data_IF_569106497278
#
_entry.id   IF_569106497278
#
_cell.length_a   1.000
_cell.length_b   1.000
_cell.length_c   1.000
_cell.angle_alpha   90.00
_cell.angle_beta   90.00
_cell.angle_gamma   90.00
#
_symmetry.space_group_name_H-M   'P 1'
#
loop_
_entity.id
_entity.type
_entity.pdbx_description
1 polymer ?
#
# COMPACT_ATOMS: atom_id res chain seq x y z
N UNK A 1 6.21 11.46 10.76
CA UNK A 1 6.42 12.37 11.07
C UNK A 1 5.43 12.73 12.56
N UNK A 2 3.96 12.47 11.85
CA UNK A 2 2.48 12.97 12.87
C UNK A 2 2.66 12.22 13.89
N UNK A 3 2.96 10.80 13.69
CA UNK A 3 2.39 9.78 14.93
C UNK A 3 3.73 9.97 15.58
N UNK A 4 4.89 10.18 15.41
CA UNK A 4 6.35 10.27 16.59
C UNK A 4 5.88 11.41 17.56
N UNK A 5 5.16 12.67 16.95
CA UNK A 5 4.76 13.42 17.80
C UNK A 5 3.70 12.88 18.78
N UNK A 6 2.89 12.27 18.41
CA UNK A 6 1.54 11.56 19.32
C UNK A 6 2.16 11.11 19.96
N UNK A 7 3.15 9.86 19.94
CA UNK A 7 3.73 9.34 21.09
C UNK A 7 4.48 9.82 21.81
N UNK A 8 5.51 10.95 21.52
CA UNK A 8 6.45 11.68 22.34
C UNK A 8 5.06 12.60 23.45
N UNK A 9 4.31 13.15 22.86
CA UNK A 9 3.08 13.78 23.93
C UNK A 9 2.53 12.74 24.73
N UNK A 10 2.16 11.45 24.36
CA UNK A 10 1.87 10.42 24.96
C UNK A 10 2.90 10.52 26.11
N UNK A 11 4.38 9.94 25.75
CA UNK A 11 5.24 10.27 26.36
C UNK A 11 5.06 11.09 27.79
N UNK A 12 5.23 12.66 27.39
CA UNK A 12 5.26 13.42 27.95
C UNK A 12 4.50 13.57 29.08
N UNK A 13 3.31 13.50 28.65
CA UNK A 13 2.29 12.62 29.89
C UNK A 13 1.91 11.97 30.50
N UNK A 14 2.72 10.82 29.78
CA UNK A 14 2.89 10.18 31.10
C UNK A 14 4.18 10.73 32.37
N UNK A 15 5.15 11.31 31.46
CA UNK A 15 6.05 11.43 32.63
C UNK A 15 5.38 12.52 33.57
N UNK A 16 4.50 13.67 33.29
CA UNK A 16 3.98 14.64 33.33
C UNK A 16 3.13 13.86 34.82
N UNK A 17 2.45 13.21 34.51
CA UNK A 17 0.84 12.18 35.66
C UNK A 17 2.08 11.37 36.46
N UNK A 18 2.97 10.90 36.13
CA UNK A 18 4.47 10.22 37.36
C UNK A 18 5.27 11.36 38.45
N UNK A 19 5.64 12.36 37.73
CA UNK A 19 5.86 13.28 38.42
C UNK A 19 5.44 13.92 39.40
N UNK A 20 4.02 13.89 39.27
CA UNK A 20 3.22 14.39 40.52
C UNK A 20 2.64 13.36 41.32
N UNK A 21 3.19 12.36 41.52
CA UNK A 21 3.14 11.32 42.25
C UNK A 21 4.20 11.04 43.36
N UNK A 22 3.34 10.69 44.58
CA UNK A 22 4.62 10.06 45.25
C UNK A 22 5.24 8.77 45.17
N UNK A 23 7.05 8.56 44.88
CA UNK A 23 7.63 6.94 44.82
C UNK A 23 6.84 6.12 45.51
N UNK A 24 6.26 6.32 46.34
CA UNK A 24 5.16 5.16 47.42
C UNK A 24 4.33 4.85 46.29
N UNK A 25 3.37 5.65 45.27
CA UNK A 25 2.44 5.33 44.61
C UNK A 25 3.23 4.14 43.42
N UNK A 26 4.19 4.90 42.99
CA UNK A 26 5.01 3.86 42.43
C UNK A 26 5.68 2.43 42.41
N UNK A 27 6.16 2.96 43.64
CA UNK A 27 6.46 1.59 43.72
C UNK A 27 4.94 0.07 44.24
N UNK A 28 3.94 1.07 44.80
CA UNK A 28 2.78 0.24 44.77
C UNK A 28 2.52 -0.22 43.51
N UNK A 29 2.52 0.40 42.67
CA UNK A 29 1.98 -0.05 41.36
C UNK A 29 2.34 -1.04 40.30
N UNK A 30 4.46 -0.71 40.71
CA UNK A 30 5.38 -1.41 39.64
C UNK A 30 4.78 -3.11 41.02
N UNK A 31 4.52 -3.38 41.93
CA UNK A 31 4.28 -4.48 42.89
C UNK A 31 2.97 -4.99 42.23
N UNK A 32 1.99 -3.94 42.29
CA UNK A 32 0.16 -4.49 41.86
C UNK A 32 0.54 -5.42 40.28
N UNK A 33 1.70 -4.40 39.31
CA UNK A 33 2.21 -4.93 37.97
C UNK A 33 2.65 -6.47 38.26
N UNK A 34 3.65 -6.59 39.43
CA UNK A 34 4.01 -8.23 39.20
C UNK A 34 3.18 -9.12 39.46
N UNK A 35 2.00 -9.27 40.21
CA UNK A 35 1.39 -9.70 40.70
C UNK A 35 0.33 -10.09 39.75
N UNK A 36 0.00 -8.90 39.16
CA UNK A 36 -0.72 -9.10 37.31
C UNK A 36 -0.28 -9.91 36.64
N UNK A 37 1.09 -9.60 36.57
CA UNK A 37 1.60 -10.24 35.03
C UNK A 37 1.71 -11.66 35.61
N UNK A 38 1.89 -12.29 37.15
CA UNK A 38 2.31 -13.39 37.14
C UNK A 38 1.00 -14.21 37.29
N UNK A 39 -0.36 -13.57 37.31
CA UNK A 39 -1.71 -14.22 36.93
C UNK A 39 -2.37 -14.38 35.92
N UNK A 40 -2.00 -13.26 35.20
CA UNK A 40 -2.54 -13.09 33.80
C UNK A 40 -1.59 -13.87 32.55
N UNK A 41 -0.19 -14.07 33.00
CA UNK A 41 0.74 -14.37 31.75
C UNK A 41 0.42 -14.73 30.71
N UNK A 42 -0.46 -15.73 30.70
CA UNK A 42 -0.97 -16.84 29.80
C UNK A 42 -2.22 -16.31 28.37
N UNK A 43 -2.84 -15.06 29.31
CA UNK A 43 -3.92 -14.45 28.53
C UNK A 43 -2.94 -12.80 27.97
N UNK A 44 -1.28 -12.52 28.41
CA UNK A 44 -0.89 -11.57 27.99
C UNK A 44 0.00 -12.29 27.07
N UNK A 45 0.24 -13.34 27.21
CA UNK A 45 1.36 -13.75 26.03
C UNK A 45 0.69 -14.34 24.36
N UNK A 46 -0.66 -14.41 25.12
CA UNK A 46 -1.48 -15.02 23.90
C UNK A 46 -1.66 -13.53 23.22
N UNK A 47 -2.38 -12.29 23.99
CA UNK A 47 -2.29 -11.01 23.36
C UNK A 47 -1.22 -10.78 22.59
N UNK A 48 0.07 -10.63 22.95
CA UNK A 48 1.34 -10.36 22.33
C UNK A 48 1.45 -11.65 21.27
N UNK A 49 1.42 -12.29 20.98
CA UNK A 49 1.13 -13.22 19.63
C UNK A 49 0.47 -13.21 18.57
N UNK A 50 -1.07 -12.81 19.53
CA UNK A 50 -1.74 -11.97 18.03
C UNK A 50 -1.43 -10.60 17.65
N UNK A 51 -0.74 -9.80 18.53
CA UNK A 51 -0.27 -8.62 18.01
C UNK A 51 1.22 -8.89 17.34
N UNK A 52 1.78 -9.70 17.48
CA UNK A 52 2.80 -9.78 16.32
C UNK A 52 2.66 -10.40 15.70
N UNK A 53 1.35 -11.63 15.46
CA UNK A 53 1.27 -11.90 13.77
C UNK A 53 0.26 -11.23 12.86
N UNK A 54 -0.25 -10.19 13.42
CA UNK A 54 -1.22 -8.93 12.62
C UNK A 54 -0.02 -8.16 11.97
N UNK A 55 1.16 -7.83 13.15
CA UNK A 55 2.04 -7.10 12.67
C UNK A 55 3.15 -7.94 11.34
N UNK A 56 3.11 -8.69 11.50
CA UNK A 56 3.87 -9.46 10.10
C UNK A 56 3.03 -9.46 8.97
N UNK A 57 1.57 -9.98 9.21
CA UNK A 57 0.90 -9.76 8.67
C UNK A 57 0.20 -8.30 7.68
N UNK A 58 0.44 -7.44 8.43
CA UNK A 58 1.00 -6.00 7.72
C UNK A 58 2.04 -5.69 6.91
N UNK A 59 3.47 -6.21 7.36
CA UNK A 59 4.37 -6.37 6.80
C UNK A 59 4.24 -6.56 5.66
N UNK A 60 4.12 -7.97 5.44
CA UNK A 60 3.99 -8.75 4.58
C UNK A 60 2.95 -8.02 3.63
N UNK A 61 1.66 -7.24 3.70
CA UNK A 61 0.44 -6.98 3.25
C UNK A 61 1.30 -5.28 2.57
N UNK A 62 1.99 -4.88 2.91
CA UNK A 62 2.33 -3.40 2.41
C UNK A 62 3.86 -3.76 1.67
N UNK A 63 4.70 -5.16 2.05
CA UNK A 63 5.17 -5.48 0.75
C UNK A 63 4.45 -5.52 -0.42
N UNK A 64 3.41 -6.76 -0.59
CA UNK A 64 3.03 -7.14 -1.47
C UNK A 64 2.18 -6.03 -2.20
N UNK A 65 1.76 -5.27 -1.46
CA UNK A 65 1.70 -3.72 -2.53
C UNK A 65 2.42 -2.86 -2.94
N UNK A 66 3.70 -3.19 -2.79
CA UNK A 66 4.57 -2.28 -3.43
C UNK A 66 4.93 -3.04 -4.18
N UNK A 67 5.27 -4.52 -4.44
CA UNK A 67 5.04 -5.33 -5.78
C UNK A 67 4.11 -5.33 -6.77
N UNK A 68 3.06 -5.15 -5.99
CA UNK A 68 2.22 -4.88 -7.42
C UNK A 68 1.90 -3.75 -8.04
N UNK A 69 2.87 -2.46 -7.43
CA UNK A 69 2.53 -0.60 -7.89
C UNK A 69 3.71 -1.07 -8.74
N UNK A 70 5.18 -2.15 -8.31
CA UNK A 70 5.96 -1.73 -9.34
C UNK A 70 5.83 -2.61 -10.27
N UNK A 71 5.03 -3.74 -10.64
CA UNK A 71 5.01 -4.71 -11.55
C UNK A 71 3.65 -4.19 -12.41
N UNK A 72 2.74 -3.01 -12.16
CA UNK A 72 1.99 -2.30 -12.74
C UNK A 72 2.94 -1.25 -13.51
N UNK A 73 3.72 -0.94 -12.91
CA UNK A 73 4.18 0.30 -13.45
C UNK A 73 5.30 -0.28 -14.69
N UNK A 74 6.29 -1.09 -14.69
CA UNK A 74 6.76 -1.82 -15.16
C UNK A 74 6.23 -2.70 -16.74
N UNK A 75 4.59 -2.71 -16.28
CA UNK A 75 4.27 -3.85 -17.41
C UNK A 75 3.70 -2.31 -18.29
N UNK A 76 4.65 -1.52 -18.68
CA UNK A 76 4.41 -0.81 -19.87
C UNK A 76 3.47 0.19 -19.64
N UNK A 77 3.27 0.55 -18.41
CA UNK A 77 1.51 1.72 -17.57
C UNK A 77 2.77 2.84 -17.06
N UNK A 78 3.89 2.61 -16.58
CA UNK A 78 4.60 3.37 -15.47
C UNK A 78 3.64 3.49 -14.47
N UNK A 79 4.51 4.99 -13.35
CA UNK A 79 3.37 5.39 -12.15
C UNK A 79 2.57 6.12 -12.30
N UNK A 80 2.61 7.13 -13.12
CA UNK A 80 1.72 8.20 -13.30
C UNK A 80 1.46 7.87 -14.81
N UNK A 81 0.28 8.24 -14.84
CA UNK A 81 -0.22 8.56 -16.34
C UNK A 81 -1.11 10.03 -16.49
N UNK A 82 -0.53 10.65 -17.90
CA UNK A 82 -0.92 12.30 -18.20
C UNK A 82 -1.70 11.98 -19.15
N UNK A 83 -3.18 12.04 -19.46
CA UNK A 83 -3.88 12.85 -20.61
C UNK A 83 -4.43 13.91 -20.79
N UNK A 84 -4.66 14.21 -21.99
CA UNK A 84 -5.92 15.18 -22.06
C UNK A 84 -7.31 15.01 -21.00
N UNK A 85 -7.76 16.07 -20.41
CA UNK A 85 -8.91 16.38 -19.52
C UNK A 85 -10.11 16.40 -20.15
N UNK A 86 -10.90 15.48 -20.34
CA UNK A 86 -12.73 15.83 -20.80
C UNK A 86 -12.99 16.15 -20.32
N UNK A 87 -14.22 17.20 -20.90
CA UNK A 87 -15.40 18.20 -20.19
C UNK A 87 -16.33 16.53 -19.45
N UNK A 88 -16.34 15.99 -20.20
CA UNK A 88 -17.47 14.59 -20.04
C UNK A 88 -17.49 13.98 -19.28
N UNK A 89 -17.72 13.58 -18.11
CA UNK A 89 -17.49 12.93 -16.82
C UNK A 89 -18.04 11.30 -17.45
N UNK A 90 -17.00 10.11 -17.96
CA UNK A 90 -17.74 9.37 -18.08
C UNK A 90 -16.23 8.33 -18.27
N UNK A 91 -15.51 8.26 -16.57
CA UNK A 91 -14.65 7.42 -16.67
C UNK A 91 -14.47 6.02 -16.73
N UNK A 92 -15.61 5.31 -17.33
CA UNK A 92 -15.96 3.89 -17.43
C UNK A 92 -16.27 2.80 -18.44
N UNK A 93 -16.68 3.82 -19.51
CA UNK A 93 -16.85 3.05 -20.68
C UNK A 93 -15.94 3.92 -22.21
N UNK A 94 -15.53 3.21 -22.98
CA UNK A 94 -14.36 2.70 -23.98
C UNK A 94 -14.67 4.72 -24.37
N UNK A 95 -13.02 4.78 -24.12
CA UNK A 95 -12.82 5.95 -24.51
C UNK A 95 -11.84 6.44 -25.68
N UNK A 96 -11.95 6.77 -26.87
CA UNK A 96 -11.45 7.54 -27.96
C UNK A 96 -10.58 8.34 -27.31
N UNK A 97 -8.99 8.14 -26.61
CA UNK A 97 -8.33 9.32 -25.66
C UNK A 97 -8.56 10.04 -26.55
N UNK A 98 -8.55 11.88 -25.84
CA UNK A 98 -8.14 12.82 -26.43
C UNK A 98 -6.80 13.12 -26.88
N UNK A 99 -6.64 12.98 -28.37
CA UNK A 99 -4.97 13.30 -28.09
C UNK A 99 -4.77 14.12 -27.74
N UNK A 100 -3.92 14.36 -27.13
CA UNK A 100 -2.37 15.16 -26.99
C UNK A 100 -1.73 15.69 -28.05
N UNK A 101 -1.83 16.94 -28.69
CA UNK A 101 -1.20 17.67 -29.71
C UNK A 101 -0.31 18.12 -29.24
N UNK A 102 -0.13 19.07 -27.96
CA UNK A 102 1.52 19.34 -27.54
C UNK A 102 2.35 18.36 -26.75
N UNK A 103 2.34 17.03 -27.12
CA UNK A 103 3.29 16.42 -26.27
C UNK A 103 4.35 16.56 -26.46
N UNK A 104 5.38 17.05 -27.15
CA UNK A 104 6.87 17.71 -27.17
C UNK A 104 6.64 18.44 -26.72
N UNK A 105 6.39 19.37 -26.42
CA UNK A 105 6.32 21.10 -25.16
C UNK A 105 6.30 20.47 -24.04
N UNK A 106 5.03 19.48 -23.52
CA UNK A 106 4.84 18.55 -22.03
C UNK A 106 6.16 18.07 -21.93
N UNK A 107 6.77 17.38 -22.95
CA UNK A 107 8.07 16.39 -22.13
C UNK A 107 8.78 17.11 -22.00
N UNK A 108 9.22 18.20 -22.72
CA UNK A 108 10.26 19.49 -22.72
C UNK A 108 10.02 20.75 -21.13
N UNK A 109 8.79 20.54 -20.85
CA UNK A 109 8.25 21.03 -19.54
C UNK A 109 8.60 20.18 -18.40
N UNK A 110 8.50 18.93 -18.36
CA UNK A 110 8.74 18.06 -17.64
C UNK A 110 10.58 17.62 -17.47
N UNK A 111 11.45 17.96 -18.29
CA UNK A 111 12.71 17.17 -18.43
C UNK A 111 13.56 18.56 -18.04
N UNK A 112 13.07 20.18 -18.35
CA UNK A 112 13.65 21.16 -17.77
C UNK A 112 13.73 21.56 -16.47
N UNK A 113 12.63 20.77 -15.67
CA UNK A 113 12.30 21.03 -14.48
C UNK A 113 13.32 20.17 -13.40
N UNK A 114 14.68 20.78 -12.84
CA UNK A 114 15.45 19.66 -11.99
C UNK A 114 14.97 19.09 -11.40
N UNK A 115 14.01 18.93 -10.12
CA UNK A 115 13.54 18.50 -9.21
C UNK A 115 12.54 17.05 -9.81
N UNK A 116 12.03 17.93 -10.80
CA UNK A 116 10.74 16.11 -11.62
C UNK A 116 12.29 15.21 -11.98
N UNK A 117 13.09 15.73 -13.05
CA UNK A 117 14.42 15.21 -13.60
C UNK A 117 14.89 14.54 -12.56
N UNK A 118 15.13 15.00 -11.64
CA UNK A 118 16.08 13.73 -10.59
C UNK A 118 14.95 12.54 -9.84
N UNK A 119 13.84 12.97 -10.20
CA UNK A 119 12.85 11.68 -9.54
C UNK A 119 12.14 11.17 -10.99
N UNK A 120 12.38 11.37 -11.87
CA UNK A 120 11.90 10.91 -13.50
C UNK A 120 12.93 10.00 -13.89
N UNK A 121 12.10 8.81 -13.91
CA UNK A 121 13.21 7.82 -14.84
C UNK A 121 13.27 7.59 -16.37
N UNK A 122 11.79 7.51 -16.73
CA UNK A 122 12.02 7.46 -17.95
C UNK A 122 10.37 8.48 -18.53
N UNK A 123 10.24 9.28 -19.41
CA UNK A 123 9.10 9.63 -19.54
C UNK A 123 8.46 9.05 -21.16
N UNK A 124 7.60 8.66 -21.21
CA UNK A 124 7.01 7.32 -22.58
C UNK A 124 5.77 7.79 -23.09
N UNK A 125 5.82 8.97 -24.07
CA UNK A 125 4.99 9.45 -25.00
C UNK A 125 4.45 7.55 -25.67
N UNK A 126 2.85 7.69 -25.63
CA UNK A 126 2.73 6.48 -25.88
C UNK A 126 0.70 7.04 -26.95
N UNK A 127 1.03 5.97 -27.75
CA UNK A 127 -0.64 5.87 -28.87
C UNK A 127 -1.20 4.92 -28.27
N UNK A 128 -2.11 4.45 -27.82
CA UNK A 128 -2.92 3.59 -27.63
C UNK A 128 -3.86 3.56 -29.42
N UNK A 129 -3.98 2.26 -29.65
CA UNK A 129 -4.96 1.64 -30.88
C UNK A 129 -5.37 0.73 -30.86
N UNK A 130 -6.79 -0.14 -31.44
CA UNK A 130 -7.16 -1.61 -31.37
C UNK A 130 -7.10 -1.61 -32.86
N UNK A 131 -7.44 -2.98 -33.30
CA UNK A 131 -7.31 -3.69 -34.57
C UNK A 131 -7.53 -4.57 -34.45
N UNK A 132 -7.72 -5.60 -35.63
CA UNK A 132 -7.15 -6.70 -35.86
C UNK A 132 -5.89 -6.91 -36.46
N UNK A 133 -5.59 -8.27 -36.24
CA UNK A 133 -4.35 -8.86 -37.00
C UNK A 133 -4.77 -9.93 -37.60
N UNK A 134 -4.18 -10.30 -39.04
CA UNK A 134 -4.55 -10.77 -39.75
C UNK A 134 -2.85 -11.82 -40.10
N UNK A 135 -3.12 -13.29 -39.99
CA UNK A 135 -2.21 -14.37 -40.57
C UNK A 135 -2.19 -13.85 -42.57
N UNK A 136 -0.94 -13.40 -43.39
CA UNK A 136 -0.84 -13.58 -44.09
C UNK A 136 -0.75 -14.96 -44.96
N UNK A 137 -0.71 -16.03 -44.13
CA UNK A 137 -0.82 -17.03 -44.65
C UNK A 137 -2.10 -18.06 -44.84
N UNK A 138 -2.37 -18.18 -43.47
CA UNK A 138 -3.70 -18.85 -43.19
C UNK A 138 -5.33 -17.72 -43.25
N UNK A 139 -4.91 -16.88 -43.07
CA UNK A 139 -6.10 -15.69 -43.43
C UNK A 139 -6.75 -15.34 -41.91
N UNK A 140 -6.50 -16.17 -41.14
CA UNK A 140 -6.78 -16.26 -39.38
C UNK A 140 -6.70 -14.72 -39.08
N UNK A 141 -7.84 -14.32 -38.20
CA UNK A 141 -7.60 -13.23 -37.55
C UNK A 141 -7.90 -12.48 -36.25
N UNK A 142 -7.06 -12.04 -35.31
CA UNK A 142 -7.50 -12.20 -33.77
C UNK A 142 -7.58 -10.37 -33.64
N UNK A 143 -8.45 -9.79 -32.61
CA UNK A 143 -8.64 -8.66 -32.32
C UNK A 143 -7.60 -8.32 -31.44
N UNK A 144 -6.73 -7.24 -31.21
CA UNK A 144 -5.98 -6.82 -30.37
C UNK A 144 -6.32 -5.30 -29.71
N UNK A 145 -5.47 -5.33 -28.74
CA UNK A 145 -4.79 -3.78 -28.17
C UNK A 145 -3.49 -3.48 -28.50
N UNK A 146 -3.16 -2.09 -29.16
CA UNK A 146 -2.21 -2.46 -29.63
C UNK A 146 -1.79 -0.53 -29.18
N UNK A 147 -0.48 -0.91 -28.35
CA UNK A 147 0.19 0.00 -27.95
C UNK A 147 1.61 0.84 -28.63
N UNK A 148 1.60 2.30 -29.25
CA UNK A 148 2.80 1.98 -29.92
C UNK A 148 2.80 3.28 -28.53
N UNK A 149 4.72 2.51 -28.43
CA UNK A 149 5.89 3.14 -27.84
C UNK A 149 6.96 3.33 -28.10
N UNK A 150 7.78 4.76 -27.75
CA UNK A 150 9.56 4.11 -28.60
C UNK A 150 10.09 3.38 -27.87
N UNK A 151 10.97 2.46 -28.78
CA UNK A 151 11.89 1.54 -28.19
C UNK A 151 12.77 1.51 -27.21
N UNK A 152 13.02 2.54 -26.93
CA UNK A 152 13.72 3.61 -26.14
C UNK A 152 13.44 3.26 -24.58
N UNK A 153 11.95 3.87 -24.37
CA UNK A 153 11.72 3.69 -23.40
C UNK A 153 10.97 2.41 -22.90
N UNK A 154 10.59 1.45 -23.85
CA UNK A 154 10.68 0.06 -23.43
C UNK A 154 11.12 -0.71 -22.92
N UNK A 155 12.54 -0.94 -23.38
CA UNK A 155 13.06 -1.14 -22.55
C UNK A 155 13.76 -1.50 -20.71
N UNK A 156 12.75 -0.01 -20.03
CA UNK A 156 12.70 0.07 -19.22
C UNK A 156 11.56 -0.12 -18.21
N UNK A 157 10.46 0.50 -19.44
CA UNK A 157 9.19 0.55 -18.70
C UNK A 157 8.12 -1.01 -19.00
N UNK A 158 8.96 -1.35 -19.89
CA UNK A 158 8.14 -2.67 -20.47
C UNK A 158 9.38 -3.80 -20.10
N UNK A 159 9.83 -4.00 -18.50
CA UNK A 159 10.62 -4.63 -17.72
C UNK A 159 10.01 -5.89 -17.84
N UNK A 160 9.25 -5.74 -17.35
CA UNK A 160 8.53 -7.14 -16.94
C UNK A 160 7.58 -7.81 -17.77
N UNK A 161 7.68 -7.79 -19.10
CA UNK A 161 6.97 -8.01 -20.45
C UNK A 161 8.06 -9.51 -20.84
N UNK A 162 8.20 -10.41 -20.28
CA UNK A 162 8.89 -11.52 -21.15
C UNK A 162 8.67 -12.05 -22.29
N UNK A 163 9.77 -11.54 -22.77
CA UNK A 163 10.49 -12.13 -24.23
C UNK A 163 10.07 -13.47 -24.69
N UNK A 164 9.41 -14.34 -24.88
CA UNK A 164 9.44 -15.78 -25.85
C UNK A 164 10.07 -16.65 -26.48
N UNK A 165 9.99 -15.07 -27.47
CA UNK A 165 11.02 -15.30 -28.57
C UNK A 165 11.50 -14.16 -29.72
N UNK A 166 12.33 -14.28 -30.50
CA UNK A 166 12.60 -13.06 -30.63
C UNK A 166 13.44 -11.81 -29.91
N UNK A 167 12.68 -10.82 -30.47
CA UNK A 167 13.73 -9.32 -29.68
C UNK A 167 12.41 -8.32 -29.41
N UNK A 168 13.13 -6.93 -28.77
CA UNK A 168 11.79 -6.13 -28.47
C UNK A 168 12.21 -5.19 -29.88
N UNK A 169 11.05 -4.43 -30.05
CA UNK A 169 11.24 -3.44 -30.72
C UNK A 169 12.43 -3.10 -31.19
N UNK A 170 13.05 -2.45 -32.41
CA UNK A 170 14.11 -1.88 -32.86
C UNK A 170 13.91 0.00 -32.50
N UNK A 171 15.08 0.36 -32.51
CA UNK A 171 15.44 1.98 -32.48
C UNK A 171 15.74 2.35 -34.31
N UNK A 172 15.32 1.27 -35.35
CA UNK A 172 15.36 1.39 -36.53
C UNK A 172 13.92 1.71 -37.12
N UNK A 173 13.53 2.68 -38.08
CA UNK A 173 12.66 2.67 -38.19
C UNK A 173 12.01 1.69 -39.48
N UNK A 174 11.97 0.56 -38.27
CA UNK A 174 11.08 -0.74 -39.83
C UNK A 174 9.42 -0.87 -39.01
N UNK A 175 8.86 -1.95 -39.93
CA UNK A 175 7.57 -1.82 -40.08
C UNK A 175 7.93 -3.40 -39.21
N UNK A 176 8.08 -2.66 -38.16
CA UNK A 176 7.63 -4.16 -37.12
C UNK A 176 6.79 -4.30 -36.16
N UNK A 177 6.30 -5.55 -35.29
CA UNK A 177 5.61 -5.44 -34.23
C UNK A 177 5.95 -6.36 -33.36
N UNK A 178 5.62 -6.51 -31.95
CA UNK A 178 6.11 -7.54 -31.00
C UNK A 178 4.93 -7.70 -30.68
N UNK A 179 4.23 -9.10 -30.21
CA UNK A 179 3.00 -9.54 -29.90
C UNK A 179 2.58 -10.36 -29.00
N UNK A 180 1.79 -10.22 -28.55
CA UNK A 180 1.25 -11.27 -27.37
C UNK A 180 1.30 -12.54 -27.27
N UNK A 181 1.71 -13.11 -26.52
CA UNK A 181 1.98 -15.16 -26.79
C UNK A 181 0.42 -15.75 -27.50
N UNK A 182 -0.55 -14.87 -26.40
CA UNK A 182 -1.78 -15.38 -26.90
C UNK A 182 -2.31 -15.35 -27.93
N UNK A 183 -2.07 -13.98 -28.99
CA UNK A 183 -2.06 -13.43 -30.45
C UNK A 183 -1.48 -14.38 -31.02
N UNK A 184 -0.23 -14.64 -30.54
CA UNK A 184 0.74 -15.74 -31.90
C UNK A 184 0.33 -17.23 -31.88
N UNK A 185 -0.13 -17.64 -30.81
CA UNK A 185 -0.75 -18.90 -30.43
C UNK A 185 -2.29 -18.74 -31.45
N UNK A 186 -3.30 -17.91 -31.42
CA UNK A 186 -4.77 -17.89 -31.53
C UNK A 186 -4.65 -18.38 -33.15
N UNK A 187 -3.37 -17.96 -33.63
CA UNK A 187 -3.27 -17.30 -35.11
C UNK A 187 -2.40 -18.05 -36.13
N UNK A 188 -1.67 -18.84 -35.24
CA UNK A 188 -0.84 -19.59 -35.34
C UNK A 188 0.42 -18.97 -36.34
N UNK A 189 1.12 -18.00 -35.86
CA UNK A 189 2.49 -16.72 -35.95
C UNK A 189 3.31 -17.24 -35.03
N UNK A 190 4.52 -17.46 -35.97
CA UNK A 190 6.20 -17.39 -35.13
C UNK A 190 6.93 -15.96 -35.58
N UNK A 191 7.95 -16.25 -34.65
CA UNK A 191 8.79 -15.00 -34.90
C UNK A 191 9.26 -15.24 -36.22
N UNK A 192 9.62 -13.64 -37.24
CA UNK A 192 10.29 -13.06 -38.26
C UNK A 192 8.41 -13.41 -39.60
N UNK A 193 7.31 -14.07 -38.92
CA UNK A 193 6.01 -14.03 -40.09
C UNK A 193 5.86 -12.66 -40.41
N UNK A 194 5.37 -12.76 -41.56
CA UNK A 194 4.43 -11.59 -41.84
C UNK A 194 3.23 -11.49 -41.44
N UNK A 195 2.69 -10.18 -41.11
CA UNK A 195 1.08 -10.08 -40.24
C UNK A 195 0.90 -8.91 -40.97
N UNK A 196 -0.53 -8.80 -41.49
CA UNK A 196 -1.72 -7.58 -41.56
C UNK A 196 -1.95 -6.79 -40.51
N UNK A 197 -1.35 -6.12 -40.22
CA UNK A 197 -2.28 -5.25 -38.93
C UNK A 197 -3.32 -4.35 -39.38
N UNK A 198 -4.41 -4.35 -39.21
CA UNK A 198 -5.79 -3.56 -39.35
C UNK A 198 -6.09 -2.71 -38.31
N UNK A 199 -6.30 -1.59 -39.03
CA UNK A 199 -6.60 -0.59 -37.94
C UNK A 199 -8.29 0.38 -38.53
N UNK A 200 -8.35 1.49 -37.97
CA UNK A 200 -9.35 2.14 -38.70
C UNK A 200 -9.18 3.71 -37.79
N UNK A 201 -8.58 4.50 -39.18
CA UNK A 201 -8.33 6.26 -38.49
C UNK A 201 -9.06 6.51 -39.62
N UNK A 202 -9.86 7.87 -39.16
CA UNK A 202 -10.49 8.71 -39.74
C UNK A 202 -11.67 7.90 -40.59
N UNK A 203 -12.38 6.68 -40.12
CA UNK A 203 -12.77 6.07 -41.01
C UNK A 203 -12.45 5.14 -42.24
N UNK A 204 -11.14 5.24 -42.25
CA UNK A 204 -10.98 4.56 -43.20
C UNK A 204 -9.71 3.52 -42.98
N UNK A 205 -9.98 2.26 -43.32
CA UNK A 205 -9.67 1.32 -42.85
C UNK A 205 -7.68 0.68 -43.61
N UNK A 206 -7.16 0.94 -42.61
CA UNK A 206 -5.58 1.26 -42.81
C UNK A 206 -4.90 -0.28 -42.55
N UNK A 207 -4.25 -1.02 -43.58
CA UNK A 207 -3.45 -2.24 -43.91
C UNK A 207 -2.63 -1.87 -43.66
N UNK A 208 -1.79 -2.16 -42.65
CA UNK A 208 0.15 -2.26 -42.30
C UNK A 208 0.43 -3.52 -42.35
N UNK A 209 1.43 -3.86 -43.55
CA UNK A 209 1.96 -5.36 -43.15
C UNK A 209 3.66 -5.23 -42.47
N UNK A 210 3.62 -6.03 -41.45
CA UNK A 210 4.90 -5.72 -40.59
C UNK A 210 5.28 -7.07 -40.24
N UNK A 211 6.74 -6.88 -40.14
CA UNK A 211 6.93 -8.42 -39.40
C UNK A 211 6.56 -8.49 -38.11
N UNK A 212 6.88 -9.89 -37.67
CA UNK A 212 6.82 -10.22 -36.04
C UNK A 212 8.36 -10.39 -35.73
N UNK A 213 8.62 -8.93 -35.19
CA UNK A 213 10.13 -8.99 -34.27
C UNK A 213 10.39 -10.13 -33.04
N UNK A 214 9.25 -9.98 -32.18
CA UNK A 214 9.51 -10.90 -30.93
C UNK A 214 8.08 -11.40 -30.59
N UNK A 215 7.94 -12.32 -29.96
CA UNK A 215 7.16 -12.55 -29.03
C UNK A 215 6.90 -12.68 -27.35
N UNK A 216 6.11 -11.94 -26.97
CA UNK A 216 6.50 -11.94 -25.39
C UNK A 216 4.94 -12.41 -24.54
N UNK A 217 5.25 -12.11 -22.92
CA UNK A 217 3.82 -12.75 -22.54
C UNK A 217 3.73 -11.83 -21.28
N UNK A 218 2.67 -11.33 -21.59
CA UNK A 218 2.21 -10.21 -20.86
C UNK A 218 1.88 -10.71 -19.26
N UNK A 219 2.57 -10.15 -18.47
CA UNK A 219 2.00 -10.73 -17.15
C UNK A 219 1.17 -10.24 -16.14
N UNK A 220 0.52 -9.26 -16.73
CA UNK A 220 -0.51 -8.57 -15.75
C UNK A 220 -1.55 -7.55 -17.40
N UNK A 221 -2.90 -8.63 -17.21
CA UNK A 221 -3.87 -8.29 -18.04
C UNK A 221 -4.06 -6.76 -17.77
N UNK A 222 -3.63 -5.88 -18.44
CA UNK A 222 -4.09 -4.41 -18.08
C UNK A 222 -4.72 -3.91 -18.72
N UNK A 223 -4.87 -4.87 -19.99
CA UNK A 223 -5.72 -4.27 -21.43
C UNK A 223 -6.93 -5.91 -21.48
N UNK A 224 -8.09 -5.33 -21.97
CA UNK A 224 -9.76 -5.72 -22.10
C UNK A 224 -9.10 -6.93 -23.39
N UNK A 225 -8.02 -6.90 -24.41
CA UNK A 225 -7.30 -7.70 -25.31
C UNK A 225 -5.96 -7.94 -25.02
N UNK A 226 -5.80 -9.29 -25.67
CA UNK A 226 -3.92 -9.28 -25.78
C UNK A 226 -3.51 -8.15 -26.85
N UNK A 227 -2.46 -7.90 -26.51
CA UNK A 227 -2.29 -6.53 -26.39
C UNK A 227 -0.59 -6.76 -27.93
N UNK A 228 -0.69 -5.61 -28.28
CA UNK A 228 0.38 -5.76 -29.71
C UNK A 228 1.14 -4.09 -29.05
N UNK A 229 2.80 -4.21 -29.41
CA UNK A 229 3.25 -3.27 -29.27
C UNK A 229 4.10 -2.54 -30.75
N UNK A 230 4.11 -1.37 -30.94
CA UNK A 230 4.70 -0.95 -32.69
C UNK A 230 5.64 0.16 -32.10
N UNK A 231 6.68 1.09 -33.07
CA UNK A 231 7.32 1.50 -32.84
C UNK A 231 6.06 2.94 -32.90
N UNK A 232 6.12 4.14 -31.91
CA UNK A 232 5.60 5.20 -32.10
C UNK A 232 5.90 5.95 -33.43
N UNK A 233 6.60 5.97 -33.90
CA UNK A 233 7.33 7.24 -34.64
C UNK A 233 6.62 6.02 -36.22
N UNK A 234 6.51 5.09 -36.24
CA UNK A 234 5.81 4.23 -37.29
C UNK A 234 4.44 4.77 -37.05
N UNK A 235 3.37 4.40 -36.32
CA UNK A 235 2.27 5.30 -36.35
C UNK A 235 1.80 6.53 -36.36
N UNK A 236 2.53 7.40 -35.62
CA UNK A 236 2.85 8.73 -36.19
C UNK A 236 2.67 9.17 -37.58
N UNK A 237 3.58 8.15 -38.39
CA UNK A 237 4.15 8.65 -39.60
C UNK A 237 2.32 8.60 -40.38
N UNK A 238 1.94 6.88 -40.19
CA UNK A 238 1.39 6.78 -40.88
C UNK A 238 -0.19 7.78 -40.27
N UNK A 239 -0.48 8.03 -39.41
CA UNK A 239 -1.56 9.22 -38.53
C UNK A 239 -1.12 10.40 -39.08
N UNK A 240 -0.18 10.68 -39.44
CA UNK A 240 0.48 11.65 -39.90
C UNK A 240 0.25 13.05 -39.33
N UNK A 241 0.69 12.78 -37.77
CA UNK A 241 0.46 13.31 -36.78
C UNK A 241 1.30 13.34 -35.47
N UNK A 242 1.85 13.77 -34.73
CA UNK A 242 2.66 13.86 -33.63
C UNK A 242 2.10 13.59 -32.56
N UNK A 243 0.51 13.74 -32.59
CA UNK A 243 -0.10 13.22 -31.43
C UNK A 243 0.03 12.38 -30.92
N UNK A 244 -0.04 12.16 -29.53
CA UNK A 244 -0.33 10.44 -28.62
C UNK A 244 -1.31 10.85 -27.99
N UNK A 245 -1.98 9.55 -27.37
CA UNK A 245 -3.18 9.13 -26.48
C UNK A 245 -2.45 9.81 -25.44
N UNK A 246 -1.92 9.31 -24.57
CA UNK A 246 -1.26 9.97 -23.26
C UNK A 246 0.62 9.76 -22.84
N UNK A 247 0.98 10.56 -22.05
CA UNK A 247 2.19 10.29 -21.12
C UNK A 247 2.28 9.51 -20.35
N UNK A 248 3.20 8.54 -20.53
CA UNK A 248 3.34 7.93 -19.30
C UNK A 248 4.98 8.12 -18.84
N UNK A 249 5.06 8.24 -17.29
CA UNK A 249 6.17 8.29 -16.04
C UNK A 249 6.48 7.34 -15.43
N UNK A 250 7.51 6.84 -15.74
CA UNK A 250 7.94 5.78 -14.78
C UNK A 250 9.49 6.55 -13.38
N UNK A 251 9.01 6.75 -12.34
CA UNK A 251 9.56 7.50 -11.38
C UNK A 251 10.79 6.05 -10.65
N UNK A 252 12.11 6.66 -10.49
CA UNK A 252 12.93 6.32 -9.94
C UNK A 252 12.68 5.92 -8.62
N UNK A 253 11.46 5.78 -7.97
CA UNK A 253 10.78 5.75 -6.44
C UNK A 253 9.58 5.85 -6.22
N UNK A 254 8.76 4.70 -5.55
CA UNK A 254 7.44 4.48 -5.65
C UNK A 254 6.90 5.67 -5.05
N UNK A 255 7.61 6.19 -3.75
CA UNK A 255 7.19 6.83 -2.87
C UNK A 255 7.30 8.32 -2.93
N UNK A 256 7.75 8.73 -4.37
CA UNK A 256 7.47 10.16 -4.96
C UNK A 256 6.47 10.59 -5.99
N UNK A 257 5.32 9.46 -5.38
CA UNK A 257 4.32 9.21 -6.88
C UNK A 257 3.59 11.18 -6.60
N UNK A 258 3.18 11.32 -5.11
CA UNK A 258 2.47 12.27 -4.44
C UNK A 258 3.14 13.43 -5.14
N UNK A 259 4.31 13.55 -4.30
CA UNK A 259 4.95 14.64 -5.05
C UNK A 259 5.08 15.39 -6.12
N UNK A 260 5.25 14.46 -7.30
CA UNK A 260 5.49 14.29 -8.38
C UNK A 260 4.30 14.92 -9.00
N UNK A 261 2.80 14.03 -8.85
CA UNK A 261 1.45 14.31 -8.96
C UNK A 261 1.90 15.80 -8.61
N UNK A 262 1.51 16.57 -7.48
CA UNK A 262 1.50 17.65 -7.30
C UNK A 262 2.27 18.77 -7.65
N UNK A 263 3.21 18.52 -8.52
CA UNK A 263 4.10 19.56 -8.79
C UNK A 263 3.85 19.43 -10.40
N UNK A 264 3.58 18.67 -11.44
CA UNK A 264 3.03 18.30 -12.77
C UNK A 264 1.79 19.28 -12.53
N UNK A 265 0.92 18.97 -11.68
CA UNK A 265 -0.81 19.57 -11.50
C UNK A 265 -0.65 20.89 -11.48
N UNK A 266 0.37 21.64 -10.64
CA UNK A 266 1.01 22.89 -10.98
C UNK A 266 1.45 23.44 -11.77
N UNK A 267 2.32 22.96 -12.47
CA UNK A 267 2.52 22.85 -13.52
C UNK A 267 1.67 23.17 -14.96
N UNK A 268 0.35 22.24 -14.81
CA UNK A 268 -0.62 22.48 -15.96
C UNK A 268 -1.25 23.44 -15.35
N UNK A 269 -1.74 23.73 -13.74
CA UNK A 269 -2.88 24.71 -13.79
C UNK A 269 -1.36 26.21 -14.36
N UNK A 270 -0.47 26.39 -14.26
CA UNK A 270 0.17 27.79 -14.30
C UNK A 270 0.34 27.73 -16.18
N UNK A 271 0.01 26.51 -16.74
CA UNK A 271 0.51 26.38 -18.11
C UNK A 271 -1.01 26.51 -18.95
N UNK A 272 -2.35 26.23 -17.99
CA UNK A 272 -3.89 26.15 -18.92
C UNK A 272 -3.56 25.07 -19.53
N UNK A 273 -2.25 23.56 -19.14
CA UNK A 273 -2.62 22.33 -20.59
C UNK A 273 -3.48 21.22 -20.66
N UNK A 274 -4.52 21.91 -19.77
CA UNK A 274 -5.59 21.27 -19.79
C UNK A 274 -5.73 19.58 -19.51
N UNK A 275 -4.37 19.32 -18.90
CA UNK A 275 -4.07 17.81 -18.20
C UNK A 275 -4.95 16.86 -17.11
N UNK A 276 -5.08 15.61 -17.38
CA UNK A 276 -5.33 15.17 -16.12
C UNK A 276 -4.54 14.33 -15.85
N UNK A 277 -3.50 14.36 -14.36
CA UNK A 277 -2.67 13.59 -13.63
C UNK A 277 -2.86 12.62 -13.09
N UNK A 278 -3.16 11.16 -12.94
CA UNK A 278 -3.27 10.21 -11.92
C UNK A 278 -2.10 9.45 -11.77
N UNK A 279 -2.36 8.49 -10.84
CA UNK A 279 -1.45 7.74 -10.76
C UNK A 279 -2.29 6.43 -11.10
N UNK A 280 -1.24 6.00 -12.14
CA UNK A 280 -1.45 4.16 -13.02
C UNK A 280 -2.25 3.36 -11.71
N UNK A 281 -2.37 2.66 -10.67
CA UNK A 281 -2.59 2.06 -9.96
C UNK A 281 -4.39 2.28 -9.43
N UNK A 282 -4.99 3.86 -9.70
CA UNK A 282 -5.91 4.20 -9.78
C UNK A 282 -6.94 3.76 -10.72
N UNK A 283 -6.09 3.80 -11.80
CA UNK A 283 -6.98 2.57 -13.31
C UNK A 283 -7.04 1.04 -12.99
N UNK A 284 -6.48 0.88 -12.17
CA UNK A 284 -6.66 -0.64 -12.24
C UNK A 284 -7.28 -1.22 -10.78
N UNK A 285 -8.68 -1.28 -11.53
CA UNK A 285 -10.04 -1.35 -10.48
C UNK A 285 -9.70 -2.80 -9.53
N UNK A 286 -9.19 -3.77 -10.33
CA UNK A 286 -9.05 -5.38 -9.87
C UNK A 286 -7.93 -5.26 -8.62
N UNK A 287 -6.84 -4.56 -9.01
CA UNK A 287 -6.05 -4.31 -7.69
C UNK A 287 -6.06 -3.51 -6.40
N UNK A 288 -7.08 -2.25 -6.91
CA UNK A 288 -7.31 -1.41 -6.11
C UNK A 288 -8.81 -2.21 -5.20
N UNK A 289 -9.57 -3.32 -5.73
CA UNK A 289 -9.77 -3.81 -5.16
C UNK A 289 -9.37 -5.21 -4.12
N UNK A 290 -8.54 -5.65 -4.46
CA UNK A 290 -7.71 -6.38 -3.54
C UNK A 290 -6.69 -5.52 -2.59
N UNK A 291 -6.07 -4.47 -3.03
CA UNK A 291 -5.67 -3.61 -1.70
C UNK A 291 -6.60 -2.88 -0.57
N UNK A 292 -7.69 -2.87 -1.64
CA UNK A 292 -9.06 -1.99 -0.40
C UNK A 292 -9.72 -3.40 0.26
N UNK A 293 -9.60 -4.38 0.16
CA UNK A 293 -10.22 -5.71 0.96
C UNK A 293 -9.46 -6.21 1.83
N UNK A 294 -8.04 -6.10 1.72
CA UNK A 294 -6.96 -6.36 2.44
C UNK A 294 -7.06 -5.29 3.67
N UNK A 295 -7.01 -4.19 3.25
CA UNK A 295 -7.12 -2.77 4.30
C UNK A 295 -8.50 -2.87 5.15
N UNK A 296 -9.43 -3.19 4.30
CA UNK A 296 -10.71 -3.67 5.60
C UNK A 296 -10.55 -4.94 6.26
N UNK A 297 -9.77 -5.60 6.04
CA UNK A 297 -9.74 -6.70 6.90
C UNK A 297 -8.89 -6.49 8.05
N UNK A 298 -7.77 -5.95 7.75
CA UNK A 298 -6.45 -5.58 8.77
C UNK A 298 -7.04 -4.28 9.90
N UNK A 299 -8.89 -3.48 9.63
CA UNK A 299 -9.25 -2.67 10.13
C UNK A 299 -10.12 -3.38 11.12
N UNK A 300 -10.40 -4.66 10.46
CA UNK A 300 -11.14 -5.55 11.35
C UNK A 300 -10.47 -6.12 12.55
N UNK A 301 -9.32 -6.35 11.75
CA UNK A 301 -8.65 -7.40 13.22
C UNK A 301 -8.15 -6.42 14.39
N UNK A 302 -7.87 -4.93 13.58
CA UNK A 302 -7.46 -4.36 15.04
C UNK A 302 -8.43 -4.16 15.86
N UNK A 303 -9.50 -3.50 15.13
CA UNK A 303 -10.78 -3.88 15.88
C UNK A 303 -11.43 -4.94 16.97
N UNK A 304 -11.13 -6.46 16.57
CA UNK A 304 -11.07 -7.44 17.31
C UNK A 304 -9.76 -7.42 18.69
N UNK A 305 -8.48 -7.20 18.18
CA UNK A 305 -7.89 -6.70 19.05
C UNK A 305 -8.13 -5.89 20.12
N UNK A 306 -8.69 -4.38 19.75
CA UNK A 306 -8.94 -3.50 20.82
C UNK A 306 -10.09 -4.13 21.38
N UNK A 307 -11.24 -4.66 21.33
CA UNK A 307 -12.14 -5.29 22.36
C UNK A 307 -11.62 -6.48 23.20
N UNK A 308 -10.75 -6.97 22.42
CA UNK A 308 -10.46 -7.92 23.44
C UNK A 308 -9.41 -7.77 24.46
N UNK A 309 -8.49 -6.36 24.16
CA UNK A 309 -7.53 -5.92 24.88
C UNK A 309 -8.51 -5.31 26.52
N UNK A 310 -9.41 -4.22 25.68
CA UNK A 310 -10.45 -3.78 26.41
C UNK A 310 -10.72 -4.61 27.17
N UNK A 311 -11.45 -6.04 27.18
CA UNK A 311 -11.96 -6.94 28.19
C UNK A 311 -10.78 -7.30 29.16
N UNK A 312 -9.77 -7.84 28.49
CA UNK A 312 -9.07 -8.07 29.36
C UNK A 312 -8.14 -7.51 30.61
N UNK A 313 -8.06 -5.92 29.96
CA UNK A 313 -7.72 -4.48 31.30
C UNK A 313 -8.59 -4.60 32.17
N UNK A 314 -10.33 -4.45 31.71
CA UNK A 314 -11.44 -4.52 32.55
C UNK A 314 -11.33 -5.09 33.77
N UNK A 315 -11.01 -7.06 33.06
CA UNK A 315 -10.91 -7.91 33.89
C UNK A 315 -9.58 -7.50 35.00
N UNK A 316 -8.49 -7.55 34.92
CA UNK A 316 -7.61 -7.73 35.59
C UNK A 316 -7.64 -6.62 36.60
N UNK A 317 -7.99 -5.33 36.05
CA UNK A 317 -8.20 -4.17 37.25
C UNK A 317 -9.49 -4.77 37.87
N UNK A 318 -10.29 -5.05 37.82
CA UNK A 318 -11.31 -5.80 39.05
C UNK A 318 -10.93 -6.67 39.69
N UNK A 319 -10.19 -7.98 38.97
CA UNK A 319 -10.03 -8.61 39.92
C UNK A 319 -8.76 -8.19 41.13
N UNK A 320 -7.52 -7.17 40.44
CA UNK A 320 -6.88 -6.52 41.29
C UNK A 320 -7.21 -5.57 42.36
N UNK A 321 -8.51 -4.74 42.29
CA UNK A 321 -9.37 -4.34 43.35
C UNK A 321 -9.92 -4.83 44.36
N UNK A 322 -10.42 -5.78 44.29
CA UNK A 322 -10.93 -7.07 44.59
C UNK A 322 -10.13 -8.05 45.80
N UNK A 323 -8.53 -7.99 45.14
CA UNK A 323 -7.92 -8.34 45.75
C UNK A 323 -6.73 -7.35 47.19
N UNK A 324 -7.15 -6.21 46.63
CA UNK A 324 -5.96 -5.08 46.94
C UNK A 324 -7.70 -4.13 47.96
N UNK A 325 -9.02 -4.95 48.24
CA UNK A 325 -9.61 -3.96 48.42
C UNK A 325 -9.77 -3.55 50.22
N UNK A 326 -8.89 -4.50 51.37
CA UNK A 326 -8.29 -4.47 52.43
C UNK A 326 -7.45 -3.22 52.79
N UNK A 327 -6.66 -3.31 52.08
CA UNK A 327 -5.85 -1.97 51.91
C UNK A 327 -6.17 -0.70 51.37
N UNK A 328 -6.99 -1.13 50.25
CA UNK A 328 -7.82 0.22 49.85
C UNK A 328 -8.44 0.99 50.72
N UNK A 329 -9.09 -0.18 51.59
CA UNK A 329 -10.09 0.37 52.83
C UNK A 329 -9.25 1.19 53.92
N UNK A 330 -8.28 0.53 53.94
CA UNK A 330 -7.08 1.34 55.34
C UNK A 330 -6.70 2.24 54.79
N UNK A 331 -6.05 2.11 53.58
CA UNK A 331 -5.78 3.72 53.32
C UNK A 331 -6.30 5.08 53.00
N UNK A 332 -8.31 4.29 53.36
CA UNK A 332 -9.04 5.55 53.00
C UNK A 332 -9.53 6.14 54.44
N UNK A 333 -8.99 4.87 55.26
CA UNK A 333 -9.19 5.45 56.78
C UNK A 333 -8.50 6.26 57.44
N UNK A 334 -7.17 6.40 56.60
CA UNK A 334 -5.82 7.26 56.65
C UNK A 334 -6.03 8.65 55.94
N UNK A 335 -7.26 8.35 55.39
CA UNK A 335 -7.30 10.11 54.52
C UNK A 335 -7.14 10.47 53.23
N UNK A 336 -7.03 8.84 52.44
CA UNK A 336 -6.38 9.24 51.67
C UNK A 336 -7.72 9.64 50.34
N UNK A 337 -7.53 10.12 49.35
CA UNK A 337 -8.59 10.60 48.87
C UNK A 337 -8.96 9.57 47.66
N UNK A 338 -9.98 9.03 47.33
CA UNK A 338 -10.52 8.14 46.38
C UNK A 338 -9.89 8.43 45.41
N UNK A 339 -9.95 9.36 44.75
CA UNK A 339 -9.21 10.42 43.08
C UNK A 339 -7.63 9.59 42.94
N UNK A 340 -7.11 9.44 44.41
CA UNK A 340 -5.52 8.95 44.10
C UNK A 340 -5.82 7.24 43.78
N UNK A 341 -6.91 6.88 44.22
CA UNK A 341 -6.94 4.55 43.53
C UNK A 341 -7.51 4.96 42.07
N UNK A 342 -7.91 5.99 41.65
CA UNK A 342 -8.48 5.89 39.97
C UNK A 342 -7.22 6.00 39.33
N UNK A 343 -6.26 7.23 39.99
CA UNK A 343 -4.73 7.54 39.42
C UNK A 343 -3.94 6.25 39.43
N UNK A 344 -4.20 5.12 40.15
CA UNK A 344 -3.16 4.26 40.66
C UNK A 344 -3.70 3.08 39.58
N UNK A 345 -4.90 2.96 39.08
CA UNK A 345 -5.67 1.69 38.30
C UNK A 345 -4.90 2.06 37.05
N UNK A 346 -5.14 3.29 37.05
CA UNK A 346 -4.57 4.16 35.13
C UNK A 346 -3.50 3.91 35.15
N UNK A 347 -2.51 4.44 35.97
CA UNK A 347 -1.15 3.65 35.83
C UNK A 347 -0.60 2.19 35.61
N UNK A 348 -1.46 1.25 36.48
CA UNK A 348 -1.15 0.19 36.24
C UNK A 348 -1.50 0.20 35.02
N UNK A 349 -2.61 0.42 34.22
CA UNK A 349 -2.93 0.00 32.65
C UNK A 349 -2.10 0.55 31.72
N UNK A 350 -1.27 1.75 31.99
CA UNK A 350 -0.42 2.50 31.11
C UNK A 350 0.75 1.38 31.35
N UNK A 351 1.79 0.98 32.47
CA UNK A 351 2.45 0.30 32.42
C UNK A 351 2.03 -1.39 31.76
N UNK A 352 1.28 -1.66 32.35
CA UNK A 352 1.09 -2.87 31.37
C UNK A 352 0.88 -2.98 30.01
N UNK A 353 -0.02 -1.89 29.24
CA UNK A 353 0.39 -1.36 28.02
C UNK A 353 2.07 -1.11 27.61
N UNK A 354 2.64 -0.31 28.22
CA UNK A 354 4.02 0.07 27.53
C UNK A 354 4.89 -1.59 27.68
N UNK A 355 4.60 -2.67 29.15
CA UNK A 355 5.31 -3.27 28.51
C UNK A 355 5.29 -4.50 27.67
N UNK A 356 3.63 -4.51 27.22
CA UNK A 356 3.30 -5.73 26.18
C UNK A 356 3.90 -4.78 24.86
N UNK A 357 3.46 -3.63 24.76
CA UNK A 357 4.26 -2.86 22.98
C UNK A 357 5.38 -3.32 23.37
N UNK A 358 6.31 -2.95 23.76
CA UNK A 358 7.86 -3.25 24.17
C UNK A 358 8.22 -4.37 23.52
N UNK A 359 7.52 -5.21 24.14
CA UNK A 359 7.50 -6.78 24.09
C UNK A 359 7.06 -7.34 22.60
N UNK A 360 6.24 -6.69 21.97
CA UNK A 360 5.34 -7.14 20.39
C UNK A 360 7.00 -6.20 19.51
N UNK A 361 6.77 -4.78 19.42
CA UNK A 361 7.89 -4.23 19.19
C UNK A 361 9.67 -5.63 18.76
N UNK A 362 9.66 -5.79 20.17
CA UNK A 362 11.33 -6.42 20.31
C UNK A 362 10.72 -7.78 19.35
N UNK A 363 9.99 -8.39 19.85
CA UNK A 363 9.53 -10.15 18.86
C UNK A 363 9.46 -9.77 17.67
N UNK A 364 8.65 -8.93 17.05
CA UNK A 364 8.17 -8.28 15.61
C UNK A 364 9.69 -8.25 15.08
N UNK A 365 10.53 -6.94 15.53
CA UNK A 365 11.89 -7.05 14.57
C UNK A 365 13.00 -7.76 14.73
N UNK A 366 12.95 -9.24 16.23
CA UNK A 366 13.74 -10.47 15.72
C UNK A 366 12.84 -11.10 14.47
N UNK A 367 11.98 -11.39 15.00
CA UNK A 367 11.20 -12.55 13.80
C UNK A 367 11.24 -11.62 12.31
N UNK A 368 11.44 -10.40 12.26
CA UNK A 368 11.41 -9.67 10.38
C UNK A 368 12.85 -9.94 10.37
N UNK A 369 13.93 -9.64 11.15
CA UNK A 369 15.41 -9.97 11.05
C UNK A 369 15.42 -11.65 10.75
N UNK A 370 15.09 -12.85 11.53
CA UNK A 370 15.11 -14.15 11.02
C UNK A 370 14.52 -14.39 9.66
N UNK A 371 13.49 -13.85 9.18
CA UNK A 371 12.83 -13.90 7.83
C UNK A 371 13.48 -13.30 6.84
N UNK A 372 14.05 -12.26 6.79
CA UNK A 372 15.20 -11.72 6.01
C UNK A 372 16.52 -12.13 5.91
N UNK A 373 16.92 -13.17 6.58
CA UNK A 373 18.05 -13.81 6.56
C UNK A 373 17.92 -14.98 5.71
N UNK A 374 16.55 -15.85 5.91
CA UNK A 374 16.13 -16.73 5.12
C UNK A 374 15.36 -16.59 3.32
N UNK A 375 15.74 -15.31 2.98
CA UNK A 375 15.67 -15.07 1.87
C UNK A 375 14.37 -15.88 1.61
N UNK A 376 13.31 -15.74 1.77
CA UNK A 376 11.89 -16.76 1.22
C UNK A 376 11.63 -16.16 -0.22
N UNK A 377 11.90 -16.89 -1.16
CA UNK A 377 11.03 -16.38 -2.35
C UNK A 377 9.57 -17.14 -2.19
N UNK A 378 9.14 -16.03 -2.97
CA UNK A 378 7.90 -16.41 -2.98
C UNK A 378 7.62 -15.95 -4.86
N UNK A 379 6.79 -17.57 -5.41
CA UNK A 379 6.89 -17.30 -7.33
C UNK A 379 5.34 -16.87 -7.01
N UNK A 380 5.27 -15.72 -8.05
CA UNK A 380 3.46 -15.04 -8.13
C UNK A 380 3.46 -15.59 -9.42
N UNK A 381 4.11 -15.91 -10.17
CA UNK A 381 4.27 -16.08 -11.51
C UNK A 381 5.31 -17.82 -11.71
N UNK A 382 4.79 -18.49 -12.82
CA UNK A 382 6.04 -19.43 -12.66
C UNK A 382 7.49 -18.81 -13.28
N UNK A 383 7.52 -17.98 -13.62
CA UNK A 383 9.06 -17.23 -14.23
C UNK A 383 9.45 -16.16 -12.84
N UNK A 384 8.68 -15.68 -12.77
CA UNK A 384 9.05 -15.04 -11.37
C UNK A 384 9.14 -15.27 -9.75
N UNK A 385 10.34 -15.40 -9.22
CA UNK A 385 10.40 -15.43 -8.22
C UNK A 385 10.65 -13.95 -7.32
N UNK A 386 9.97 -13.52 -6.60
CA UNK A 386 10.25 -12.31 -5.87
C UNK A 386 10.87 -12.40 -3.95
N UNK A 387 11.82 -12.28 -3.80
CA UNK A 387 11.94 -12.36 -2.28
C UNK A 387 11.16 -11.58 -0.94
N UNK A 388 10.35 -12.38 -0.35
CA UNK A 388 9.91 -11.84 0.33
C UNK A 388 10.79 -10.91 1.40
N UNK A 389 10.65 -10.08 1.57
CA UNK A 389 11.54 -8.87 2.34
C UNK A 389 10.75 -8.13 3.31
N UNK A 390 10.34 -9.14 4.58
CA UNK A 390 9.59 -7.49 5.36
C UNK A 390 10.41 -6.37 6.04
N UNK A 391 9.72 -5.20 5.94
CA UNK A 391 10.22 -4.54 6.18
C UNK A 391 10.47 -3.92 7.71
N UNK A 392 11.61 -3.69 8.06
CA UNK A 392 11.74 -2.71 9.13
C UNK A 392 10.38 -2.30 10.06
N UNK A 393 10.11 -2.63 10.92
CA UNK A 393 9.60 -1.73 11.86
C UNK A 393 9.30 0.13 11.63
N UNK A 394 10.34 0.26 11.87
CA UNK A 394 10.59 1.97 11.17
C UNK A 394 10.06 2.71 10.07
N UNK A 395 9.95 1.25 8.88
CA UNK A 395 9.43 1.88 7.79
C UNK A 395 8.06 1.71 7.39
N UNK A 396 7.43 1.42 8.37
CA UNK A 396 5.83 1.48 8.11
C UNK A 396 5.14 1.75 9.51
N UNK A 397 3.82 2.58 9.02
CA UNK A 397 3.31 3.17 10.50
C UNK A 397 2.35 2.28 11.49
N UNK A 398 2.11 0.85 11.14
CA UNK A 398 2.14 -0.46 11.76
C UNK A 398 2.93 -0.11 13.47
N UNK A 399 3.89 0.39 13.39
CA UNK A 399 4.51 0.29 14.24
C UNK A 399 4.53 1.18 15.66
N UNK A 400 3.26 1.63 15.10
CA UNK A 400 2.58 3.18 15.92
C UNK A 400 1.13 2.65 16.63
N UNK A 401 0.59 2.19 15.05
CA UNK A 401 -0.94 1.76 15.44
C UNK A 401 -1.27 0.94 16.15
N UNK A 402 -0.88 -0.06 16.61
CA UNK A 402 -0.52 -1.35 17.54
C UNK A 402 -0.89 -0.66 18.99
N UNK A 403 0.14 -0.29 19.33
CA UNK A 403 0.61 0.30 20.11
C UNK A 403 0.04 1.46 21.18
N UNK A 404 -0.63 2.32 19.87
CA UNK A 404 -1.86 3.46 19.94
C UNK A 404 -2.81 2.68 20.54
N UNK A 405 -3.34 1.87 19.64
CA UNK A 405 -4.77 1.30 19.90
C UNK A 405 -4.82 0.28 21.20
N UNK A 406 -3.63 -0.02 21.29
CA UNK A 406 -3.45 -0.99 23.15
C UNK A 406 -3.87 0.46 23.99
N UNK A 407 -3.36 1.24 23.89
CA UNK A 407 -2.92 2.56 25.17
C UNK A 407 -4.46 2.97 24.98
N UNK A 408 -5.47 3.07 23.81
CA UNK A 408 -6.46 3.92 24.28
C UNK A 408 -7.56 3.03 24.77
N UNK A 409 -7.70 1.43 24.52
CA UNK A 409 -8.64 0.56 24.62
C UNK A 409 -8.04 0.48 26.38
N UNK A 410 -6.96 0.45 26.51
CA UNK A 410 -6.41 0.81 28.20
C UNK A 410 -7.02 1.57 29.10
N UNK A 411 -7.12 2.79 28.64
CA UNK A 411 -7.64 4.21 29.33
C UNK A 411 -8.89 4.14 29.14
N UNK A 412 -9.50 3.22 28.27
CA UNK A 412 -11.10 3.16 28.44
C UNK A 412 -11.55 2.26 29.04
N UNK A 413 -10.84 0.94 29.20
CA UNK A 413 -11.32 0.16 29.98
C UNK A 413 -11.04 0.75 31.66
N UNK A 414 -9.88 1.31 32.25
CA UNK A 414 -9.17 2.04 33.42
C UNK A 414 -10.12 2.94 33.52
N UNK A 415 -10.69 4.08 32.95
CA UNK A 415 -11.84 4.93 33.34
C UNK A 415 -13.16 4.10 33.47
N UNK A 416 -13.76 3.22 32.92
CA UNK A 416 -14.79 2.61 33.01
C UNK A 416 -14.93 1.55 33.98
N UNK A 417 -13.38 0.84 34.62
CA UNK A 417 -13.31 0.55 35.84
C UNK A 417 -12.94 1.28 37.19
N UNK A 418 -13.23 2.15 37.08
CA UNK A 418 -13.06 3.50 37.83
C UNK A 418 -14.39 3.30 38.82
N UNK A 419 -15.23 3.32 38.17
CA UNK A 419 -16.42 3.98 38.40
C UNK A 419 -17.07 2.63 39.48
N UNK A 420 -16.29 1.35 38.98
CA UNK A 420 -16.78 0.42 39.76
C UNK A 420 -16.00 0.19 41.27
N UNK A 421 -14.99 0.82 41.25
CA UNK A 421 -14.05 0.75 42.55
C UNK A 421 -14.98 1.29 43.64
N UNK A 422 -15.67 2.45 43.47
CA UNK A 422 -16.04 3.34 44.78
C UNK A 422 -17.50 2.24 44.91
N UNK A 423 -18.03 1.46 43.87
CA UNK A 423 -19.10 0.63 44.40
C UNK A 423 -18.42 -0.18 44.86
N UNK A 424 -17.88 -1.26 45.08
CA UNK A 424 -17.05 -2.19 45.62
C UNK A 424 -16.24 -1.77 47.15
N UNK A 425 -15.70 -0.48 47.57
CA UNK A 425 -15.37 0.35 48.55
C UNK A 425 -16.66 0.18 48.82
N UNK A 426 -18.08 1.18 48.91
CA UNK A 426 -19.42 1.27 49.74
C UNK A 426 -19.86 -0.72 49.70
N UNK A 427 -19.86 -1.37 48.88
CA UNK A 427 -19.91 -2.57 49.46
C UNK A 427 -19.75 -3.60 50.55
N UNK A 428 -18.05 -3.29 50.40
CA UNK A 428 -17.25 -3.74 51.69
C UNK A 428 -17.71 -2.92 52.91
N UNK A 429 -17.41 -1.66 52.94
CA UNK A 429 -17.72 -0.71 53.97
C UNK A 429 -19.00 -1.13 54.70
N UNK A 430 -20.14 -1.17 53.89
CA UNK A 430 -21.28 -1.96 54.45
C UNK A 430 -21.75 -3.05 55.23
N UNK A 431 -20.74 -3.91 54.92
CA UNK A 431 -20.45 -5.57 55.09
C UNK A 431 -19.54 -5.40 56.30
N UNK A 432 -18.73 -4.29 56.55
CA UNK A 432 -17.74 -4.62 57.65
C UNK A 432 -18.54 -3.49 58.69
N UNK A 433 -19.61 -2.72 58.85
CA UNK A 433 -20.26 -2.26 59.62
C UNK A 433 -21.82 -2.76 60.07
N UNK A 434 -21.76 -4.00 59.71
CA UNK A 434 -22.86 -4.72 60.25
C UNK A 434 -22.21 -6.36 61.19
N UNK A 435 -21.07 -6.12 61.35
CA UNK A 435 -20.27 -6.77 62.34
C UNK A 435 -19.94 -5.94 63.23
#
# INVERSE_FOLDING_TARGET
MENIIIFISIFILIVLLSSSLSWFYIKYTLGLLYITLSHFYRNLCFIVLLCVAISILEGFYHHLTLLLKEQVAYSNLGHIEIYKKDNKQDITNKKDYLEITNAEEIIHLLTYDKQLLEKIQVISPQIIFSGMIENVINKKTVLFSGLAIEPKSLLTIGAYDLTVSGSELSHVRRTEITIDKFIADAININYGDLVNVVFIHNNEKMVLPTYVRGIFNTQINSYPYAMTKVPLETLQYIKKSKSVSKINILLKNVHDIDSVIAKITRINKEKSLNLQVIPVIERQSYIISIVTFFKWSMLLLYSIIAIYYYFLVNKIIIITIKKAISDLFEFNRLGIWRGSFSRLFILLAIFMTITISITILLIHQLLSWLINLKQINISLSDNNSYSLILPWLWQYDAMFTIPLLLFFSATIASCISIFKVSHYLKKYQKNNITI
#
